data_IF_053927355225
#
_entry.id   IF_053927355225
#
_cell.length_a   1.000
_cell.length_b   1.000
_cell.length_c   1.000
_cell.angle_alpha   90.00
_cell.angle_beta   90.00
_cell.angle_gamma   90.00
#
_symmetry.space_group_name_H-M   'P 1'
#
loop_
_entity.id
_entity.type
_entity.pdbx_description
1 polymer ?
#
# COMPACT_ATOMS: atom_id res chain seq x y z
N UNK A 1 34.22 -46.24 1.87
CA UNK A 1 35.34 -45.08 2.23
C UNK A 1 35.21 -44.16 1.25
N UNK A 2 35.84 -44.83 -0.12
CA UNK A 2 36.36 -44.06 -1.27
C UNK A 2 35.13 -43.12 -2.00
N UNK A 3 33.95 -43.04 -1.66
CA UNK A 3 32.95 -42.58 -1.87
C UNK A 3 32.72 -41.15 -0.99
N UNK A 4 32.81 -40.95 0.00
CA UNK A 4 32.92 -40.16 0.50
C UNK A 4 34.66 -39.37 0.58
N UNK A 5 35.41 -39.87 0.67
CA UNK A 5 36.96 -38.97 0.17
C UNK A 5 36.52 -38.34 -1.23
N UNK A 6 35.96 -39.27 -2.22
CA UNK A 6 35.60 -38.31 -3.53
C UNK A 6 35.06 -37.02 -3.63
N UNK A 7 34.15 -37.04 -2.39
CA UNK A 7 32.81 -35.87 -2.50
C UNK A 7 33.58 -34.97 -1.36
N UNK A 8 34.88 -35.13 -0.23
CA UNK A 8 35.39 -34.21 0.43
C UNK A 8 36.40 -33.13 -0.85
N UNK A 9 37.37 -34.48 -1.96
CA UNK A 9 38.01 -33.39 -2.95
C UNK A 9 37.57 -32.62 -3.77
N UNK A 10 35.76 -33.18 -3.75
CA UNK A 10 34.86 -31.91 -4.34
C UNK A 10 34.55 -31.07 -3.81
N UNK A 11 34.56 -30.93 -2.72
CA UNK A 11 34.14 -29.77 -2.09
C UNK A 11 34.55 -28.53 -2.26
N UNK A 12 34.08 -27.48 -2.13
CA UNK A 12 34.46 -26.33 -3.08
C UNK A 12 35.48 -25.17 -1.90
N UNK A 13 35.40 -25.84 -0.10
CA UNK A 13 36.65 -26.07 0.49
C UNK A 13 38.22 -26.56 0.03
N UNK A 14 37.89 -28.03 -0.15
CA UNK A 14 39.01 -28.60 0.14
C UNK A 14 39.87 -27.48 -1.92
N UNK A 15 38.59 -27.20 -2.48
CA UNK A 15 39.41 -26.91 -3.97
C UNK A 15 40.14 -25.26 -4.03
N UNK A 16 39.52 -24.90 -2.91
CA UNK A 16 40.35 -23.39 -2.95
C UNK A 16 41.12 -23.69 -1.74
N UNK A 17 41.11 -24.51 -0.96
CA UNK A 17 42.70 -24.65 0.18
C UNK A 17 43.68 -25.29 -0.82
N UNK A 18 43.68 -26.30 -1.39
CA UNK A 18 44.27 -26.58 -2.16
C UNK A 18 45.05 -25.70 -2.88
N UNK A 19 44.22 -24.75 -3.90
CA UNK A 19 44.73 -23.57 -5.22
C UNK A 19 45.21 -22.98 -4.15
N UNK A 20 45.07 -22.31 -2.82
CA UNK A 20 46.07 -21.43 -2.41
C UNK A 20 47.50 -21.92 -1.90
N UNK A 21 47.26 -23.25 -1.42
CA UNK A 21 48.17 -24.26 -1.20
C UNK A 21 49.32 -24.29 -2.33
N UNK A 22 49.23 -24.15 -3.33
CA UNK A 22 49.60 -24.54 -4.67
C UNK A 22 50.19 -23.20 -5.12
N UNK A 23 49.72 -22.19 -4.80
CA UNK A 23 50.18 -20.56 -5.06
C UNK A 23 51.11 -20.07 -4.15
N UNK A 24 50.61 -20.65 -2.77
CA UNK A 24 51.92 -20.54 -1.75
C UNK A 24 53.29 -21.14 -2.06
N UNK A 25 53.12 -22.82 -2.68
CA UNK A 25 54.33 -23.32 -3.12
C UNK A 25 55.10 -22.45 -4.37
N UNK A 26 54.31 -22.47 -4.98
CA UNK A 26 54.98 -21.66 -6.30
C UNK A 26 55.52 -20.06 -5.84
N UNK A 27 54.81 -19.57 -4.61
CA UNK A 27 55.62 -18.30 -4.49
C UNK A 27 56.91 -18.57 -4.11
N UNK A 28 56.73 -19.85 -2.54
CA UNK A 28 57.82 -20.19 -2.29
C UNK A 28 59.44 -20.54 -3.66
N UNK A 29 58.85 -21.54 -4.59
CA UNK A 29 59.65 -21.81 -5.54
C UNK A 29 60.16 -20.24 -6.42
N UNK A 30 59.42 -19.77 -6.76
CA UNK A 30 59.66 -18.12 -7.33
C UNK A 30 60.78 -17.47 -6.63
N UNK A 31 60.66 -17.62 -5.19
CA UNK A 31 61.51 -16.70 -4.00
C UNK A 31 62.58 -17.24 -4.39
N UNK A 32 62.87 -18.93 -4.53
CA UNK A 32 64.24 -19.51 -3.95
C UNK A 32 64.90 -19.41 -5.99
N UNK A 33 64.17 -19.89 -6.74
CA UNK A 33 64.16 -20.30 -8.02
C UNK A 33 64.01 -18.82 -8.90
N UNK A 34 63.56 -18.14 -8.74
CA UNK A 34 63.16 -16.78 -9.96
C UNK A 34 64.87 -16.52 -10.09
N UNK A 35 65.15 -15.78 -9.40
CA UNK A 35 66.53 -15.07 -9.76
C UNK A 35 67.39 -16.32 -10.68
N UNK A 36 67.26 -17.49 -11.27
CA UNK A 36 67.77 -18.06 -12.07
C UNK A 36 67.44 -17.89 -13.43
N UNK A 37 66.10 -17.00 -13.87
CA UNK A 37 65.57 -17.00 -14.95
C UNK A 37 65.69 -16.26 -15.79
N UNK A 38 67.17 -16.50 -16.66
CA UNK A 38 67.35 -15.20 -17.80
C UNK A 38 66.74 -15.42 -19.29
N UNK A 39 66.38 -14.58 -19.71
CA UNK A 39 65.67 -13.87 -21.14
C UNK A 39 66.88 -13.59 -21.84
N UNK A 40 67.68 -14.64 -23.20
CA UNK A 40 68.82 -13.69 -23.71
C UNK A 40 69.29 -12.85 -22.64
N UNK A 41 70.16 -13.71 -21.69
CA UNK A 41 71.27 -13.87 -20.56
C UNK A 41 70.92 -12.74 -19.91
N UNK A 42 69.55 -11.94 -19.90
CA UNK A 42 69.13 -10.76 -18.89
C UNK A 42 68.57 -11.28 -17.65
N UNK A 43 68.88 -11.61 -16.78
CA UNK A 43 68.07 -11.67 -15.05
C UNK A 43 67.36 -10.43 -14.79
N UNK A 44 66.24 -11.22 -15.63
CA UNK A 44 64.83 -9.68 -15.24
C UNK A 44 64.76 -9.92 -13.47
N UNK A 45 64.66 -11.25 -13.02
CA UNK A 45 63.99 -11.08 -11.72
C UNK A 45 65.47 -11.57 -10.09
N UNK A 46 66.88 -11.18 -11.38
CA UNK A 46 67.38 -11.11 -10.14
C UNK A 46 67.83 -9.93 -8.75
N UNK A 47 67.06 -8.97 -8.89
CA UNK A 47 66.68 -7.66 -7.75
C UNK A 47 65.59 -8.70 -6.98
N UNK A 48 66.11 -8.83 -5.83
CA UNK A 48 65.09 -9.06 -4.68
C UNK A 48 63.75 -8.16 -4.27
N UNK A 49 64.08 -6.85 -4.50
CA UNK A 49 62.92 -5.85 -4.25
C UNK A 49 61.68 -6.11 -5.72
N UNK A 50 62.03 -7.13 -6.62
CA UNK A 50 61.19 -7.27 -7.50
C UNK A 50 61.00 -8.47 -7.86
N UNK A 51 61.47 -9.11 -6.89
CA UNK A 51 60.39 -10.56 -6.49
C UNK A 51 59.17 -10.17 -5.19
N UNK A 52 59.92 -9.52 -4.56
CA UNK A 52 59.13 -9.35 -2.82
C UNK A 52 57.60 -8.37 -3.95
N UNK A 53 57.81 -7.41 -4.33
CA UNK A 53 56.88 -7.06 -5.06
C UNK A 53 55.59 -7.49 -5.91
N UNK A 54 56.26 -8.85 -6.69
CA UNK A 54 55.54 -9.65 -7.79
C UNK A 54 54.28 -10.25 -6.74
N UNK A 55 55.19 -11.04 -6.04
CA UNK A 55 54.38 -11.74 -4.76
C UNK A 55 53.83 -11.41 -4.58
N UNK A 56 53.63 -10.37 -3.77
CA UNK A 56 52.90 -8.92 -2.79
C UNK A 56 51.66 -8.70 -3.72
N UNK A 57 51.89 -8.40 -4.80
CA UNK A 57 50.86 -8.57 -5.85
C UNK A 57 49.72 -9.54 -6.18
N UNK A 58 50.30 -10.87 -6.13
CA UNK A 58 49.58 -12.00 -6.37
C UNK A 58 49.04 -11.76 -4.99
N UNK A 59 49.39 -11.99 -3.84
CA UNK A 59 48.88 -12.17 -2.42
C UNK A 59 47.76 -11.00 -2.64
N UNK A 60 47.85 -10.26 -2.88
CA UNK A 60 46.81 -8.66 -2.79
C UNK A 60 45.92 -8.82 -3.24
N UNK A 61 45.99 -9.38 -5.18
CA UNK A 61 44.59 -10.03 -5.90
C UNK A 61 44.23 -11.48 -5.13
N UNK A 62 44.67 -12.13 -4.39
CA UNK A 62 44.03 -13.51 -3.92
C UNK A 62 43.37 -12.85 -2.75
N UNK A 63 43.70 -12.16 -2.06
CA UNK A 63 43.51 -11.31 -0.69
C UNK A 63 42.10 -10.71 -1.13
N UNK A 64 42.18 -10.18 -1.93
CA UNK A 64 40.79 -8.91 -2.67
C UNK A 64 39.56 -10.05 -2.99
N UNK A 65 40.58 -11.18 -3.79
CA UNK A 65 39.36 -11.64 -4.35
C UNK A 65 38.09 -12.43 -3.33
N UNK A 66 39.01 -13.01 -2.15
CA UNK A 66 38.77 -13.76 -1.19
C UNK A 66 37.42 -13.24 -0.02
N UNK A 67 37.99 -11.84 0.22
CA UNK A 67 37.10 -10.75 0.78
C UNK A 67 35.98 -9.85 -0.11
N UNK A 68 36.17 -10.14 -1.22
CA UNK A 68 35.15 -9.32 -2.00
C UNK A 68 33.88 -10.21 -2.09
N UNK A 69 34.29 -10.88 -2.14
CA UNK A 69 33.01 -12.19 -2.17
C UNK A 69 31.97 -12.74 -1.19
N UNK A 70 32.88 -12.78 0.18
CA UNK A 70 31.67 -12.58 1.25
C UNK A 70 30.71 -11.39 1.46
N UNK A 71 31.35 -10.25 0.64
CA UNK A 71 30.68 -8.48 0.88
C UNK A 71 29.50 -8.96 0.32
N UNK A 72 30.11 -9.21 -1.55
CA UNK A 72 29.02 -9.27 -2.50
C UNK A 72 27.98 -10.37 -2.25
N UNK A 73 28.16 -11.32 -1.58
CA UNK A 73 26.76 -12.41 -0.76
C UNK A 73 26.27 -12.00 0.13
N UNK A 74 27.10 -11.01 0.84
CA UNK A 74 26.02 -10.57 2.12
C UNK A 74 25.12 -9.58 1.82
N UNK A 75 25.82 -8.50 1.07
CA UNK A 75 25.19 -7.82 0.42
C UNK A 75 23.67 -8.16 -1.10
N UNK A 76 24.06 -9.65 -1.50
CA UNK A 76 22.97 -9.89 -2.00
C UNK A 76 22.05 -10.55 -1.22
N UNK A 77 22.48 -10.60 0.21
CA UNK A 77 21.41 -11.73 1.25
C UNK A 77 20.56 -10.65 1.60
N UNK A 78 21.33 -9.55 1.77
CA UNK A 78 20.37 -8.49 2.96
C UNK A 78 18.89 -7.86 1.57
N UNK A 79 19.52 -7.56 0.26
CA UNK A 79 18.57 -7.10 -1.40
C UNK A 79 17.52 -8.79 -1.04
N UNK A 80 18.09 -9.77 -0.73
CA UNK A 80 16.96 -10.73 -1.34
C UNK A 80 16.14 -10.87 0.01
N UNK A 81 16.56 -10.77 1.32
CA UNK A 81 15.88 -10.62 2.17
C UNK A 81 14.21 -9.51 1.94
N UNK A 82 15.22 -8.28 2.11
CA UNK A 82 14.15 -6.78 1.75
C UNK A 82 13.34 -7.12 0.57
N UNK A 83 13.58 -8.25 -0.20
CA UNK A 83 12.66 -8.21 -1.67
C UNK A 83 12.05 -9.66 -0.91
N UNK A 84 12.34 -10.45 -0.55
CA UNK A 84 11.43 -10.99 0.18
C UNK A 84 10.49 -10.71 0.74
N UNK A 85 10.16 -9.70 2.12
CA UNK A 85 9.59 -8.83 2.86
C UNK A 85 8.29 -8.26 1.84
N UNK A 86 9.10 -7.81 0.84
CA UNK A 86 8.20 -7.15 -0.18
C UNK A 86 7.08 -7.79 -0.57
N UNK A 87 7.70 -8.82 -1.68
CA UNK A 87 6.79 -10.20 -1.93
C UNK A 87 5.75 -10.48 -1.17
N UNK A 88 6.37 -11.25 -0.23
CA UNK A 88 4.71 -11.04 1.18
C UNK A 88 4.00 -10.38 1.57
N UNK A 89 4.04 -8.77 1.61
CA UNK A 89 3.27 -8.07 1.74
C UNK A 89 2.20 -7.67 0.37
N UNK A 90 3.24 -7.75 -0.59
CA UNK A 90 2.29 -7.77 -1.89
C UNK A 90 1.33 -8.72 -2.40
N UNK A 91 1.88 -10.53 -1.72
CA UNK A 91 0.52 -11.52 -1.56
C UNK A 91 -0.28 -11.06 -0.87
N UNK A 92 0.09 -10.41 0.11
CA UNK A 92 -1.36 -10.38 1.20
C UNK A 92 -1.89 -9.13 0.66
N UNK A 93 -1.68 -8.01 0.46
CA UNK A 93 -2.67 -7.36 -0.72
C UNK A 93 -3.04 -7.96 -1.48
N UNK A 94 -2.73 -9.04 -2.28
CA UNK A 94 -3.65 -9.18 -3.77
C UNK A 94 -4.18 -10.24 -3.32
N UNK A 95 -4.10 -11.30 -2.03
CA UNK A 95 -4.96 -11.69 -1.47
C UNK A 95 -6.52 -11.02 -0.78
N UNK A 96 -6.19 -9.99 0.10
CA UNK A 96 -7.12 -8.86 0.29
C UNK A 96 -7.91 -8.65 -1.13
N UNK A 97 -7.30 -8.23 -2.19
CA UNK A 97 -8.24 -7.17 -2.75
C UNK A 97 -8.67 -8.46 -4.25
N UNK A 98 -8.25 -10.17 -4.15
CA UNK A 98 -8.60 -11.03 -4.48
C UNK A 98 -10.49 -11.23 -3.69
N UNK A 99 -10.23 -10.91 -2.13
CA UNK A 99 -11.22 -11.66 -1.67
C UNK A 99 -12.46 -9.91 -1.84
N UNK A 100 -12.08 -8.74 -2.21
CA UNK A 100 -13.05 -7.65 -2.03
C UNK A 100 -13.66 -7.74 -3.55
N UNK A 101 -12.91 -8.61 -4.40
CA UNK A 101 -13.06 -8.55 -6.04
C UNK A 101 -14.23 -9.82 -6.14
N UNK A 102 -13.91 -10.52 -5.70
CA UNK A 102 -14.64 -11.79 -4.68
C UNK A 102 -16.30 -11.08 -4.64
N UNK A 103 -16.61 -10.54 -3.46
CA UNK A 103 -17.62 -9.98 -2.76
C UNK A 103 -18.08 -9.22 -3.54
N UNK A 104 -17.67 -7.95 -4.14
CA UNK A 104 -18.19 -7.22 -5.40
C UNK A 104 -19.04 -7.88 -6.12
N UNK A 105 -18.08 -8.94 -7.06
CA UNK A 105 -19.64 -9.64 -8.01
C UNK A 105 -20.19 -10.33 -7.52
N UNK A 106 -20.27 -11.01 -6.30
CA UNK A 106 -21.35 -11.67 -5.55
C UNK A 106 -22.67 -10.71 -5.38
N UNK A 107 -22.36 -9.24 -4.54
CA UNK A 107 -23.42 -8.25 -4.26
C UNK A 107 -24.17 -8.03 -5.96
N UNK A 108 -22.87 -7.82 -6.86
CA UNK A 108 -23.82 -7.37 -8.21
C UNK A 108 -24.49 -8.67 -8.39
N UNK A 109 -24.25 -9.66 -8.45
CA UNK A 109 -24.85 -11.20 -8.94
C UNK A 109 -26.83 -10.71 -7.97
N UNK A 110 -26.06 -10.89 -6.76
CA UNK A 110 -27.30 -11.32 -6.20
C UNK A 110 -28.34 -9.69 -6.15
N UNK A 111 -27.87 -8.54 -6.43
CA UNK A 111 -28.43 -7.43 -7.02
C UNK A 111 -29.45 -7.99 -8.43
N UNK A 112 -28.90 -8.33 -9.06
CA UNK A 112 -29.14 -8.68 -10.86
C UNK A 112 -30.11 -9.84 -10.48
N UNK A 113 -30.05 -11.37 -9.50
CA UNK A 113 -30.91 -12.00 -9.24
C UNK A 113 -32.20 -11.59 -9.04
N UNK A 114 -32.29 -10.62 -7.51
CA UNK A 114 -33.16 -10.07 -7.03
C UNK A 114 -34.37 -9.29 -7.58
N UNK A 115 -33.32 -8.19 -8.59
CA UNK A 115 -33.87 -7.07 -9.91
C UNK A 115 -33.60 -7.64 -11.10
N UNK A 116 -33.73 -8.41 -11.70
CA UNK A 116 -33.71 -9.32 -12.90
C UNK A 116 -34.12 -7.99 -14.16
N UNK A 117 -35.60 -7.41 -13.80
CA UNK A 117 -36.16 -6.72 -14.91
C UNK A 117 -36.15 -5.09 -14.60
N UNK A 118 -35.68 -5.14 -13.65
CA UNK A 118 -35.65 -3.81 -12.74
C UNK A 118 -34.12 -2.80 -12.87
N UNK A 119 -33.23 -3.94 -12.94
CA UNK A 119 -32.33 -3.23 -12.85
C UNK A 119 -31.30 -3.18 -14.14
N UNK A 120 -30.87 -2.07 -14.44
CA UNK A 120 -30.41 -1.47 -15.84
C UNK A 120 -28.81 -1.72 -15.39
N UNK A 121 -28.07 -2.82 -15.03
CA UNK A 121 -26.92 -2.77 -14.61
C UNK A 121 -25.91 -1.52 -15.87
N UNK A 122 -26.20 -1.62 -17.21
CA UNK A 122 -25.61 -0.80 -18.12
C UNK A 122 -24.89 0.95 -17.39
N UNK A 123 -26.14 1.67 -17.06
CA UNK A 123 -26.23 2.70 -16.56
C UNK A 123 -26.14 3.19 -14.81
N UNK A 124 -25.89 1.98 -14.06
CA UNK A 124 -26.08 1.92 -12.97
C UNK A 124 -24.93 2.89 -12.45
N UNK A 125 -24.90 4.04 -11.87
CA UNK A 125 -24.44 5.00 -11.50
C UNK A 125 -23.49 4.63 -9.59
N UNK A 126 -22.00 4.91 -9.95
CA UNK A 126 -21.26 4.06 -8.66
C UNK A 126 -20.66 5.34 -8.21
N UNK A 127 -21.10 5.89 -6.72
CA UNK A 127 -20.35 6.56 -5.68
C UNK A 127 -19.39 6.39 -4.83
N UNK A 128 -18.25 6.54 -4.44
CA UNK A 128 -17.46 6.29 -3.40
C UNK A 128 -17.35 7.15 -2.34
N UNK A 129 -17.55 6.27 -1.02
CA UNK A 129 -17.81 6.75 -0.07
C UNK A 129 -16.92 7.03 0.98
N UNK A 130 -15.92 7.84 1.35
CA UNK A 130 -14.93 7.85 2.07
C UNK A 130 -14.86 9.09 3.43
N UNK A 131 -14.14 8.15 4.28
CA UNK A 131 -14.03 8.56 5.52
C UNK A 131 -13.47 8.14 6.99
N UNK A 132 -13.43 8.77 7.89
CA UNK A 132 -12.54 8.33 8.94
C UNK A 132 -13.59 6.85 9.59
N UNK A 133 -12.87 6.24 10.42
CA UNK A 133 -13.34 5.32 10.91
C UNK A 133 -14.33 5.47 11.92
N UNK A 134 -15.66 5.08 12.54
CA UNK A 134 -16.34 5.44 13.04
C UNK A 134 -17.45 7.11 12.25
N UNK A 135 -17.04 7.26 11.52
CA UNK A 135 -17.34 8.39 11.18
C UNK A 135 -18.84 8.64 10.77
N UNK A 136 -19.53 7.34 10.28
CA UNK A 136 -21.09 7.07 10.55
C UNK A 136 -21.56 6.61 8.77
N UNK A 137 -20.49 5.89 8.16
CA UNK A 137 -20.89 5.55 6.66
C UNK A 137 -21.45 5.04 6.81
N UNK A 138 -21.31 3.32 7.48
CA UNK A 138 -22.17 2.39 7.51
C UNK A 138 -23.81 2.63 7.63
N UNK A 139 -23.95 3.51 8.81
CA UNK A 139 -25.15 4.19 9.34
C UNK A 139 -26.15 5.33 8.62
N UNK A 140 -25.11 5.99 7.25
CA UNK A 140 -25.50 6.71 6.08
C UNK A 140 -25.93 5.77 5.18
N UNK A 141 -25.31 4.61 4.91
CA UNK A 141 -25.42 3.80 3.97
C UNK A 141 -27.13 2.95 4.46
N UNK A 142 -26.78 2.25 5.20
CA UNK A 142 -28.30 1.79 5.98
C UNK A 142 -29.49 2.41 6.57
N UNK A 143 -29.28 3.76 6.56
CA UNK A 143 -30.61 4.69 6.74
C UNK A 143 -30.87 5.51 5.87
N UNK A 144 -30.25 5.20 4.37
CA UNK A 144 -30.40 6.15 3.08
C UNK A 144 -31.41 6.07 2.37
N UNK A 145 -32.82 5.71 3.21
CA UNK A 145 -33.96 4.91 2.70
C UNK A 145 -33.56 4.34 1.30
N UNK A 146 -32.41 3.94 0.54
CA UNK A 146 -32.69 3.42 -0.80
C UNK A 146 -33.02 1.81 -0.22
N UNK A 147 -33.46 1.35 -1.09
CA UNK A 147 -33.54 -0.38 -0.92
C UNK A 147 -32.16 -1.04 -1.50
N UNK A 148 -31.74 -2.05 -0.90
CA UNK A 148 -30.83 -2.87 -0.98
C UNK A 148 -31.62 -4.37 -1.01
N UNK A 149 -31.22 -5.26 -1.96
CA UNK A 149 -31.58 -6.59 -2.22
C UNK A 149 -32.18 -7.49 -1.00
N UNK A 150 -32.37 -7.82 -0.14
CA UNK A 150 -32.94 -8.71 1.12
C UNK A 150 -32.31 -10.35 0.63
N UNK A 151 -30.97 -10.52 0.89
CA UNK A 151 -30.69 -11.99 0.88
C UNK A 151 -30.13 -12.40 2.48
N UNK A 152 -30.21 -13.75 2.13
CA UNK A 152 -29.70 -13.95 3.59
C UNK A 152 -28.89 -13.45 3.89
N UNK A 153 -27.70 -13.56 3.13
CA UNK A 153 -26.07 -12.79 3.64
C UNK A 153 -26.48 -11.27 3.91
N UNK A 154 -27.24 -10.53 4.19
CA UNK A 154 -27.48 -9.49 4.26
C UNK A 154 -27.71 -9.46 5.96
N UNK A 155 -29.05 -10.35 6.53
CA UNK A 155 -28.40 -10.14 7.73
C UNK A 155 -27.64 -9.70 8.53
N UNK A 156 -26.43 -10.90 8.02
CA UNK A 156 -25.21 -10.61 8.30
C UNK A 156 -24.90 -9.03 8.06
N UNK A 157 -24.97 -8.38 7.38
CA UNK A 157 -24.18 -7.46 6.87
C UNK A 157 -25.28 -6.07 8.18
N UNK A 158 -26.89 -6.03 8.46
CA UNK A 158 -27.34 -5.17 8.76
C UNK A 158 -27.00 -5.85 10.43
N UNK A 159 -26.63 -6.61 11.49
CA UNK A 159 -26.51 -7.33 12.28
C UNK A 159 -25.03 -6.45 12.66
N UNK A 160 -23.83 -6.17 11.90
CA UNK A 160 -22.66 -5.74 12.19
C UNK A 160 -22.46 -4.50 11.77
N UNK A 161 -22.89 -3.72 12.84
CA UNK A 161 -22.26 -2.38 13.55
C UNK A 161 -20.38 -2.75 13.92
N UNK A 162 -20.28 -3.89 13.41
CA UNK A 162 -18.36 -4.17 13.80
C UNK A 162 -17.66 -3.83 12.28
N UNK A 163 -16.96 -2.62 12.49
CA UNK A 163 -16.04 -2.28 11.11
C UNK A 163 -16.27 -2.57 10.19
N UNK A 164 -15.82 -2.28 9.05
CA UNK A 164 -16.35 -2.61 7.79
C UNK A 164 -14.55 -2.95 7.44
N UNK A 165 -14.47 -4.56 7.55
CA UNK A 165 -12.84 -4.54 7.54
C UNK A 165 -12.51 -4.55 5.55
N UNK A 166 -13.37 -5.10 4.73
CA UNK A 166 -13.01 -4.86 3.44
C UNK A 166 -13.67 -3.76 2.69
N UNK A 167 -13.40 -3.33 1.72
CA UNK A 167 -14.31 -2.92 0.57
C UNK A 167 -15.60 -3.36 0.49
N UNK A 168 -16.75 -2.67 0.26
CA UNK A 168 -18.48 -3.39 0.17
C UNK A 168 -19.04 -2.54 -1.11
N UNK A 169 -19.33 -3.07 -1.53
CA UNK A 169 -20.56 -2.44 -2.83
C UNK A 169 -22.14 -3.07 -2.53
N UNK A 170 -23.01 -2.12 -1.97
CA UNK A 170 -24.01 -1.49 -1.93
C UNK A 170 -24.82 -1.33 -3.29
N UNK A 171 -25.81 -2.38 -4.04
CA UNK A 171 -26.18 -1.93 -5.21
C UNK A 171 -27.50 -2.00 -4.92
N UNK A 172 -28.16 -0.98 -5.31
CA UNK A 172 -29.70 -0.73 -5.55
C UNK A 172 -30.44 -0.56 -7.05
N UNK A 173 -31.38 -0.87 -7.33
CA UNK A 173 -31.97 -0.14 -8.49
C UNK A 173 -31.87 1.25 -8.85
N UNK A 174 -31.42 1.97 -8.15
CA UNK A 174 -31.31 3.40 -8.50
C UNK A 174 -29.74 3.44 -8.84
N UNK A 175 -28.42 3.01 -8.25
CA UNK A 175 -27.23 2.91 -8.15
C UNK A 175 -26.49 2.07 -7.11
N UNK A 176 -25.13 2.44 -6.71
CA UNK A 176 -24.56 1.87 -6.26
C UNK A 176 -23.66 2.83 -5.51
N UNK A 177 -23.47 2.20 -4.14
CA UNK A 177 -22.58 2.88 -3.52
C UNK A 177 -21.46 1.52 -2.90
N UNK A 178 -19.87 2.39 -3.07
CA UNK A 178 -19.02 1.73 -2.90
C UNK A 178 -18.62 2.06 -0.86
N UNK A 179 -18.59 1.17 -0.19
CA UNK A 179 -18.36 1.90 1.16
C UNK A 179 -16.45 1.02 1.30
N UNK A 180 -15.66 2.35 1.88
CA UNK A 180 -13.92 1.79 2.28
C UNK A 180 -14.63 1.70 3.30
N UNK A 181 -13.01 0.77 4.00
CA UNK A 181 -12.80 0.88 5.00
C UNK A 181 -12.32 2.12 5.68
N UNK A 182 -12.62 2.91 7.08
CA UNK A 182 -11.75 3.81 7.36
C UNK A 182 -10.38 3.69 7.81
N UNK A 183 -9.97 2.44 7.96
CA UNK A 183 -8.41 2.57 7.95
C UNK A 183 -7.23 2.88 6.64
N UNK A 184 -8.20 2.84 5.52
CA UNK A 184 -7.83 3.34 4.08
C UNK A 184 -7.80 4.66 4.16
N UNK A 185 -8.56 5.16 4.92
CA UNK A 185 -8.87 7.07 4.88
C UNK A 185 -7.36 7.49 5.48
N UNK A 186 -7.14 6.89 6.85
CA UNK A 186 -6.19 7.85 7.44
C UNK A 186 -4.65 6.97 7.55
N UNK A 187 -4.42 6.51 6.42
CA UNK A 187 -2.81 5.47 6.18
C UNK A 187 -1.98 6.64 6.65
N UNK A 188 -1.93 7.24 6.73
CA UNK A 188 -0.76 8.57 7.44
C UNK A 188 -0.31 8.41 8.53
N UNK A 189 -1.64 7.75 9.44
CA UNK A 189 -1.17 7.68 10.82
C UNK A 189 -0.37 6.39 11.34
N UNK A 190 -0.33 5.28 10.06
CA UNK A 190 0.72 4.07 10.31
C UNK A 190 1.76 4.74 9.65
N UNK A 191 2.34 5.64 9.47
CA UNK A 191 3.65 6.22 9.02
C UNK A 191 4.44 7.27 9.75
N UNK A 192 4.84 7.03 11.29
CA UNK A 192 5.30 8.00 12.12
C UNK A 192 7.10 7.91 11.44
N UNK A 193 7.56 8.72 10.63
CA UNK A 193 8.82 8.97 10.59
C UNK A 193 10.12 9.07 11.49
N UNK A 194 10.96 8.84 12.11
CA UNK A 194 11.78 9.46 13.09
C UNK A 194 12.81 10.93 12.37
N UNK A 195 12.39 11.06 11.57
CA UNK A 195 13.84 11.89 10.27
C UNK A 195 12.55 12.57 9.35
N UNK A 196 12.65 13.29 8.41
CA UNK A 196 12.39 13.93 7.23
C UNK A 196 12.55 13.15 6.19
N UNK A 197 13.59 12.78 6.26
CA UNK A 197 14.42 11.39 5.10
C UNK A 197 13.50 10.38 5.43
N UNK A 198 12.73 9.51 6.07
CA UNK A 198 13.25 8.24 6.27
C UNK A 198 11.77 8.16 5.30
N UNK A 199 11.78 7.16 4.46
CA UNK A 199 10.73 6.67 3.17
C UNK A 199 10.44 5.40 3.69
N UNK A 200 8.92 4.69 4.01
CA UNK A 200 8.57 4.10 4.42
C UNK A 200 8.91 2.73 4.22
N UNK A 201 9.58 2.62 3.01
CA UNK A 201 10.43 1.01 2.40
C UNK A 201 11.83 0.75 3.16
N UNK A 202 12.56 1.87 3.86
CA UNK A 202 13.46 1.64 4.51
C UNK A 202 13.18 0.41 5.92
N UNK A 203 12.34 0.72 6.57
CA UNK A 203 11.84 -0.18 7.60
C UNK A 203 10.81 -0.32 7.66
N UNK A 204 10.56 -1.93 7.01
CA UNK A 204 9.16 -2.45 6.54
C UNK A 204 8.59 -3.25 7.16
N UNK A 205 9.23 -3.71 8.71
CA UNK A 205 9.12 -4.26 10.00
C UNK A 205 7.94 -3.10 10.70
N UNK A 206 8.49 -1.66 10.88
CA UNK A 206 7.95 -0.77 11.43
C UNK A 206 7.00 0.09 10.75
N UNK A 207 6.77 -0.31 9.31
CA UNK A 207 5.66 0.94 8.67
C UNK A 207 4.89 -0.29 7.88
N UNK A 208 4.80 -1.34 8.36
CA UNK A 208 4.24 -2.82 7.62
C UNK A 208 2.77 -2.35 6.94
N UNK A 209 1.77 -2.03 8.63
CA UNK A 209 0.50 -1.62 8.16
C UNK A 209 0.51 -0.50 6.94
N UNK A 210 1.46 0.98 6.73
CA UNK A 210 1.13 1.38 5.88
C UNK A 210 1.48 1.23 4.65
N UNK A 211 2.43 0.35 4.33
CA UNK A 211 2.72 -0.59 3.53
C UNK A 211 1.99 -1.44 2.59
N UNK A 212 1.02 -2.21 3.33
CA UNK A 212 -0.12 -3.24 2.95
C UNK A 212 -1.26 -1.94 2.42
N UNK A 213 -1.77 -1.04 3.13
CA UNK A 213 -2.77 -0.28 2.86
C UNK A 213 -2.40 0.40 1.94
N UNK A 214 -1.79 1.03 2.34
CA UNK A 214 -1.18 2.04 0.57
C UNK A 214 -1.24 0.76 -0.41
N UNK A 215 -0.65 -0.09 -0.53
CA UNK A 215 -0.77 -1.44 -1.77
C UNK A 215 -2.09 -1.45 -1.88
N UNK A 216 -2.91 -1.60 -0.92
CA UNK A 216 -4.01 -2.45 -1.46
C UNK A 216 -5.34 -1.33 -1.51
N UNK A 217 -5.11 -0.30 -1.46
CA UNK A 217 -5.90 1.15 -2.20
C UNK A 217 -5.52 1.32 -3.56
N UNK A 218 -4.10 1.57 -3.83
CA UNK A 218 -3.85 1.19 -5.05
C UNK A 218 -4.35 0.22 -6.10
N UNK A 219 -4.37 -0.81 -5.16
CA UNK A 219 -4.56 -1.55 -6.41
C UNK A 219 -5.81 -1.87 -6.37
N UNK A 220 -7.03 -1.19 -5.20
CA UNK A 220 -8.30 -1.28 -5.43
C UNK A 220 -9.09 0.01 -6.35
N UNK A 221 -8.43 0.74 -6.74
CA UNK A 221 -8.53 2.41 -7.28
C UNK A 221 -8.09 1.52 -8.74
N UNK A 222 -6.91 0.67 -9.08
CA UNK A 222 -6.51 -0.24 -10.21
C UNK A 222 -7.58 -0.80 -10.59
N UNK A 223 -7.85 -1.56 -10.06
CA UNK A 223 -9.69 -2.46 -10.04
C UNK A 223 -10.84 -2.11 -10.68
N UNK A 224 -11.20 -0.84 -9.51
CA UNK A 224 -12.23 0.02 -10.64
C UNK A 224 -11.76 0.48 -11.84
N UNK A 225 -10.62 0.83 -12.42
CA UNK A 225 -10.10 1.67 -13.26
C UNK A 225 -10.05 0.67 -14.63
N UNK A 226 -9.89 -0.65 -14.60
CA UNK A 226 -9.93 -1.60 -15.12
C UNK A 226 -11.05 -2.62 -15.64
N UNK A 227 -12.09 -2.25 -14.94
CA UNK A 227 -13.55 -2.58 -14.85
C UNK A 227 -14.61 -1.71 -15.40
N UNK A 228 -15.94 -2.72 -15.92
CA UNK A 228 -16.91 -1.98 -16.49
C UNK A 228 -16.98 -0.64 -14.89
N UNK A 229 -16.86 -0.54 -13.82
CA UNK A 229 -17.06 0.05 -12.65
C UNK A 229 -16.44 1.60 -12.68
N UNK A 230 -15.40 1.52 -13.80
CA UNK A 230 -15.15 3.00 -14.14
C UNK A 230 -15.91 3.88 -14.92
N UNK A 231 -16.56 2.94 -16.17
CA UNK A 231 -17.77 4.26 -16.69
C UNK A 231 -18.58 4.65 -16.08
N UNK A 232 -18.77 4.08 -14.80
CA UNK A 232 -20.08 4.10 -13.50
C UNK A 232 -19.89 5.04 -12.34
N UNK A 233 -18.73 5.30 -12.11
CA UNK A 233 -18.38 6.23 -11.03
C UNK A 233 -18.38 7.85 -11.46
N UNK A 234 -19.56 8.22 -10.84
CA UNK A 234 -20.42 9.47 -10.56
C UNK A 234 -20.14 9.73 -9.81
N UNK A 235 -19.61 10.32 -8.76
CA UNK A 235 -19.26 11.32 -7.34
C UNK A 235 -18.67 10.18 -6.42
N UNK A 236 -18.02 11.14 -5.59
CA UNK A 236 -17.17 11.02 -4.19
C UNK A 236 -18.22 11.31 -2.67
N UNK A 237 -18.54 10.84 -1.94
CA UNK A 237 -19.31 11.38 -0.42
C UNK A 237 -18.24 11.28 0.19
N UNK A 238 -18.18 12.30 0.90
CA UNK A 238 -17.03 12.63 1.73
C UNK A 238 -17.48 12.66 3.33
N UNK A 239 -17.55 11.47 4.19
CA UNK A 239 -18.19 11.14 5.74
C UNK A 239 -17.77 12.26 6.47
N UNK A 240 -17.55 13.15 7.13
CA UNK A 240 -17.41 13.64 8.62
C UNK A 240 -17.82 13.66 9.33
N UNK A 241 -17.56 13.18 10.62
CA UNK A 241 -17.89 13.22 12.00
C UNK A 241 -17.80 14.64 12.79
N UNK A 242 -19.19 14.94 12.77
CA UNK A 242 -19.52 16.64 13.09
C UNK A 242 -18.81 16.67 14.38
N UNK A 243 -19.06 16.12 15.61
CA UNK A 243 -18.94 16.25 17.05
C UNK A 243 -17.49 16.25 17.33
N UNK A 244 -16.53 15.33 16.37
CA UNK A 244 -15.49 14.75 16.82
C UNK A 244 -14.59 16.19 15.63
N UNK A 245 -15.14 16.61 15.03
CA UNK A 245 -14.79 17.68 13.65
C UNK A 245 -14.18 18.86 14.61
N UNK A 246 -15.52 19.42 15.60
CA UNK A 246 -16.02 20.86 16.54
C UNK A 246 -15.55 20.48 17.54
N UNK A 247 -15.34 19.11 18.07
CA UNK A 247 -14.92 19.23 19.48
C UNK A 247 -12.92 19.61 19.86
N UNK A 248 -12.83 18.81 18.85
CA UNK A 248 -11.33 18.49 18.90
C UNK A 248 -10.43 19.94 18.00
N UNK A 249 -9.21 19.72 18.42
CA UNK A 249 -8.75 21.35 18.36
C UNK A 249 -8.18 20.90 16.73
N UNK A 250 -7.87 22.44 16.00
CA UNK A 250 -7.94 23.07 14.37
C UNK A 250 -7.09 22.06 13.78
N UNK A 251 -5.74 21.13 14.34
CA UNK A 251 -5.21 20.75 14.08
C UNK A 251 -5.85 18.99 13.60
N UNK A 252 -6.72 18.65 14.30
CA UNK A 252 -7.31 17.79 14.03
C UNK A 252 -7.85 17.77 12.20
N UNK A 253 -8.46 18.92 12.50
CA UNK A 253 -9.47 19.63 11.39
C UNK A 253 -8.86 19.80 10.07
N UNK A 254 -7.59 20.25 10.21
CA UNK A 254 -6.56 20.66 9.03
C UNK A 254 -6.01 18.95 8.92
N UNK A 255 -5.71 18.33 9.55
CA UNK A 255 -5.43 16.63 9.39
C UNK A 255 -6.15 15.91 8.13
N UNK A 256 -7.51 16.12 9.20
CA UNK A 256 -8.35 15.60 8.22
C UNK A 256 -8.80 16.30 7.04
N UNK A 257 -9.08 17.32 7.02
CA UNK A 257 -9.17 17.92 5.29
C UNK A 257 -7.96 17.66 4.50
N UNK A 258 -6.72 17.41 5.07
CA UNK A 258 -5.60 17.16 4.22
C UNK A 258 -5.93 15.73 3.91
N UNK A 259 -6.36 14.79 4.35
CA UNK A 259 -6.77 12.84 3.76
C UNK A 259 -7.99 13.25 3.01
N UNK A 260 -8.40 13.92 3.33
CA UNK A 260 -10.02 13.79 2.44
C UNK A 260 -9.26 14.38 0.72
N UNK A 261 -8.50 15.33 1.06
CA UNK A 261 -8.01 16.06 -0.41
C UNK A 261 -7.16 15.20 -0.74
N UNK A 262 -6.14 14.15 0.40
CA UNK A 262 -5.06 13.07 -0.60
C UNK A 262 -5.87 12.35 -1.30
N UNK A 263 -7.26 11.83 -0.73
CA UNK A 263 -7.64 10.73 -1.11
C UNK A 263 -8.63 10.81 -2.63
N UNK A 264 -9.12 11.69 -2.38
CA UNK A 264 -9.73 12.49 -3.44
C UNK A 264 -8.75 12.64 -4.81
N UNK A 265 -7.58 13.54 -4.39
CA UNK A 265 -6.63 13.17 -5.53
C UNK A 265 -6.32 11.90 -5.84
N UNK A 266 -5.86 11.17 -5.65
CA UNK A 266 -5.96 9.71 -5.18
C UNK A 266 -6.87 9.18 -6.26
N UNK A 267 -7.98 8.90 -5.93
CA UNK A 267 -9.01 8.71 -6.94
C UNK A 267 -8.88 9.40 -8.01
N UNK A 268 -8.77 10.43 -8.24
CA UNK A 268 -8.97 11.78 -9.77
C UNK A 268 -8.11 11.10 -10.51
N UNK A 269 -6.41 11.03 -10.00
CA UNK A 269 -5.33 10.31 -10.26
C UNK A 269 -5.10 9.52 -10.88
N UNK A 270 -5.58 8.23 -10.53
CA UNK A 270 -5.71 6.95 -10.61
C UNK A 270 -6.55 6.87 -11.50
N UNK A 271 -8.16 6.93 -11.41
CA UNK A 271 -9.23 6.79 -12.59
C UNK A 271 -9.09 7.53 -13.61
N UNK A 272 -8.18 8.68 -13.70
CA UNK A 272 -8.41 9.85 -14.72
C UNK A 272 -9.46 10.27 -14.87
N UNK A 273 -10.54 10.92 -13.99
CA UNK A 273 -12.09 11.01 -13.56
C UNK A 273 -12.05 12.16 -12.90
N UNK A 274 -12.70 13.66 -13.42
CA UNK A 274 -13.16 14.22 -12.40
C UNK A 274 -14.89 14.56 -11.68
N UNK A 275 -14.76 14.24 -10.48
CA UNK A 275 -15.84 13.69 -9.81
C UNK A 275 -16.64 14.73 -8.89
N UNK A 276 -17.84 14.89 -8.84
CA UNK A 276 -18.53 15.59 -8.00
C UNK A 276 -18.30 15.01 -6.74
N UNK A 277 -18.06 16.25 -5.98
CA UNK A 277 -17.87 15.61 -4.18
C UNK A 277 -19.31 16.44 -3.52
N UNK A 278 -19.34 15.13 -3.01
CA UNK A 278 -20.59 15.40 -1.86
C UNK A 278 -20.08 15.59 -0.15
N UNK A 279 -19.94 16.25 0.20
CA UNK A 279 -20.09 16.59 2.11
C UNK A 279 -21.27 15.64 2.80
N UNK A 280 -21.15 15.31 3.62
CA UNK A 280 -21.95 14.99 4.59
C UNK A 280 -21.26 15.10 6.16
N UNK A 281 -22.11 15.84 6.50
CA UNK A 281 -21.76 15.77 8.17
C UNK A 281 -22.43 15.01 8.92
N UNK A 282 -21.96 14.17 9.38
CA UNK A 282 -22.97 12.94 10.28
C UNK A 282 -22.75 13.44 11.57
N UNK A 283 -23.59 12.70 12.50
CA UNK A 283 -23.83 12.44 14.20
C UNK A 283 -24.11 14.04 14.26
N UNK A 284 -24.63 14.64 13.72
CA UNK A 284 -25.35 16.35 13.88
C UNK A 284 -26.74 16.05 15.20
N UNK A 285 -27.48 14.86 15.61
CA UNK A 285 -28.09 14.71 16.10
C UNK A 285 -27.20 14.19 17.64
N UNK A 286 -26.18 14.22 18.18
CA UNK A 286 -25.23 14.46 19.39
C UNK A 286 -24.52 15.61 19.46
N UNK A 287 -24.70 16.41 18.55
CA UNK A 287 -24.63 18.03 18.96
C UNK A 287 -26.10 18.89 20.23
N UNK A 288 -25.18 19.11 21.19
CA UNK A 288 -26.24 19.28 21.84
C UNK A 288 -27.11 20.69 21.58
N UNK A 289 -28.31 20.62 22.31
CA UNK A 289 -29.48 21.05 21.03
C UNK A 289 -29.94 20.88 20.26
N UNK A 290 -29.18 19.52 19.20
CA UNK A 290 -29.74 19.24 18.00
C UNK A 290 -31.07 18.15 18.22
N UNK A 291 -30.69 17.03 18.97
CA UNK A 291 -32.12 16.43 19.60
C UNK A 291 -33.38 17.36 19.97
N UNK A 292 -33.29 17.82 20.88
CA UNK A 292 -34.78 18.85 20.49
C UNK A 292 -34.60 19.77 19.51
N UNK A 293 -33.74 20.16 18.77
CA UNK A 293 -34.49 20.68 17.65
C UNK A 293 -35.34 19.40 16.66
N UNK A 294 -34.64 18.54 16.70
CA UNK A 294 -35.22 17.51 15.65
C UNK A 294 -36.50 17.16 16.25
N UNK A 295 -36.64 17.12 17.61
CA UNK A 295 -37.96 16.62 18.46
C UNK A 295 -39.08 17.41 18.14
N UNK A 296 -38.52 18.99 17.64
CA UNK A 296 -39.61 19.66 17.72
C UNK A 296 -40.29 20.08 16.67
N UNK A 297 -39.39 19.13 15.41
CA UNK A 297 -40.14 19.21 13.73
C UNK A 297 -40.96 17.46 13.36
N UNK A 298 -42.09 17.91 12.94
CA UNK A 298 -42.59 16.84 12.58
C UNK A 298 -41.43 15.72 11.49
N UNK A 299 -41.69 14.87 11.25
CA UNK A 299 -40.99 13.78 10.80
C UNK A 299 -40.57 14.37 8.90
N UNK A 300 -42.09 15.09 8.26
CA UNK A 300 -41.54 15.60 7.00
C UNK A 300 -40.67 16.71 7.14
N UNK A 301 -40.31 17.31 8.12
CA UNK A 301 -39.15 18.62 7.84
C UNK A 301 -37.86 17.98 8.39
N UNK A 302 -37.48 16.87 9.43
CA UNK A 302 -36.66 16.18 9.21
C UNK A 302 -36.12 15.09 8.28
N UNK A 303 -36.91 14.97 7.37
CA UNK A 303 -36.67 14.10 6.10
C UNK A 303 -36.01 14.92 4.69
N UNK A 304 -36.59 16.67 4.93
CA UNK A 304 -36.40 17.17 4.13
C UNK A 304 -34.50 17.01 4.27
N UNK A 305 -34.10 17.46 2.72
CA UNK A 305 -32.47 17.82 2.23
C UNK A 305 -32.52 18.87 3.00
N UNK A 306 -31.18 19.01 4.17
CA UNK A 306 -30.10 19.69 4.85
C UNK A 306 -29.04 19.86 4.48
N UNK A 307 -29.12 21.00 3.41
CA UNK A 307 -27.99 20.73 2.82
C UNK A 307 -27.92 22.32 1.73
N UNK A 308 -26.66 22.04 0.43
CA UNK A 308 -26.28 23.06 -0.26
C UNK A 308 -25.88 22.59 -1.02
N UNK A 309 -26.15 22.62 -2.62
CA UNK A 309 -25.89 22.54 -3.55
C UNK A 309 -24.74 24.14 -4.43
N UNK A 310 -23.63 23.19 -5.11
CA UNK A 310 -22.87 24.78 -5.47
C UNK A 310 -22.95 24.35 -7.14
N UNK A 311 -23.59 25.34 -7.39
CA UNK A 311 -23.89 25.40 -9.12
C UNK A 311 -22.89 26.20 -9.81
N UNK A 312 -21.90 26.95 -8.89
CA UNK A 312 -20.86 27.41 -9.11
C UNK A 312 -19.64 26.76 -9.14
N UNK A 313 -18.35 27.24 -9.55
CA UNK A 313 -16.90 27.07 -8.90
C UNK A 313 -16.61 27.42 -8.19
N UNK A 314 -16.42 26.86 -6.51
CA UNK A 314 -16.03 27.36 -5.24
C UNK A 314 -14.82 28.24 -5.30
N UNK A 315 -15.32 29.36 -5.43
CA UNK A 315 -13.88 30.34 -4.95
C UNK A 315 -13.80 30.86 -3.59
N UNK A 316 -12.39 30.62 -2.88
CA UNK A 316 -12.62 31.64 -1.69
C UNK A 316 -13.41 32.80 -1.19
N UNK A 317 -13.25 33.67 -2.42
CA UNK A 317 -14.59 35.02 -2.29
C UNK A 317 -15.71 34.47 -1.73
N UNK A 318 -16.14 34.10 -2.65
CA UNK A 318 -17.89 33.28 -2.73
C UNK A 318 -18.28 32.40 -1.58
N UNK A 319 -16.59 32.03 -0.70
CA UNK A 319 -17.54 31.19 0.40
C UNK A 319 -17.10 32.29 1.48
N UNK A 320 -16.59 32.94 1.31
CA UNK A 320 -16.14 33.97 2.16
C UNK A 320 -17.46 35.27 2.32
N UNK A 321 -17.93 35.45 1.41
CA UNK A 321 -19.39 36.50 1.39
C UNK A 321 -20.23 35.69 1.67
N UNK A 322 -20.77 34.23 1.48
CA UNK A 322 -21.93 33.47 1.75
C UNK A 322 -22.06 32.86 3.16
N UNK A 323 -21.10 32.61 3.32
CA UNK A 323 -21.14 31.93 4.58
C UNK A 323 -19.99 32.76 6.06
N UNK A 324 -20.41 34.12 5.59
CA UNK A 324 -19.85 35.15 6.84
C UNK A 324 -20.36 35.14 8.23
#
# INVERSE_FOLDING_TARGET
MFKKIFDFVKSRLFITAFLLCCIFLLSILFWFWGSLVAFNDIYIFSSSFLRFSIILIIWLIVFLFFLLKPIINFISSLKSEKRLKFKVLKKEADEFIYKSKRNFFLSLKDAKETWKNDLKTKNLPLIIIIGNEGAGKSTFINYSDIEYPLSDSLESYKKFHKSTRNFALYVSKKGALLDTEGNYFSQEEFFKPTSSDEIPEDDIDKNRDFLIKKNIWKKFLTFLNKNFFHSKLNGIILVVDTVIFLNNPKEYSKNLIRYLTKRVNECEKTLNLKLPIYIVFSKLDLIEGMKEYFDIFDKKISDKILGLSFDKILSEEFLNNEFK
#
